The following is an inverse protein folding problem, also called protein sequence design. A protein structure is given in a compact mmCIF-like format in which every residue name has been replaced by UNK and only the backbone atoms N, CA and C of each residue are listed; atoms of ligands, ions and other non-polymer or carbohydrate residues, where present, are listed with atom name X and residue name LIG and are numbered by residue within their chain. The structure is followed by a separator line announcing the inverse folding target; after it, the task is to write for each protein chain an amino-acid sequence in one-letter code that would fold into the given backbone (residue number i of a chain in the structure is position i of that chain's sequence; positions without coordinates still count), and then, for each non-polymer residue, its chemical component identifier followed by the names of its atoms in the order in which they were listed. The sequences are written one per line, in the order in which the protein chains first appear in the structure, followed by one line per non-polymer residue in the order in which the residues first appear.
data_IF_178022837696
#
_entry.id   IF_178022837696
#
_cell.length_a   1.000
_cell.length_b   1.000
_cell.length_c   1.000
_cell.angle_alpha   90.00
_cell.angle_beta   90.00
_cell.angle_gamma   90.00
#
_symmetry.space_group_name_H-M   'P 1'
#
loop_
_entity.id
_entity.type
_entity.pdbx_description
1 polymer ?
#
# COMPACT_ATOMS: atom_id res chain seq x y z
N UNK A 1 -3.20 -8.39 -16.50
CA UNK A 1 -2.87 -9.81 -16.77
C UNK A 1 -3.50 -10.24 -15.98
N UNK A 2 -4.40 -10.54 -16.69
CA UNK A 2 -5.98 -10.92 -15.97
C UNK A 2 -6.21 -12.53 -15.71
N UNK A 3 -6.08 -12.88 -14.40
CA UNK A 3 -6.28 -14.24 -14.38
C UNK A 3 -8.03 -14.43 -14.13
N UNK A 4 -8.00 -15.23 -15.49
CA UNK A 4 -9.01 -15.99 -15.69
C UNK A 4 -9.76 -16.87 -14.44
N UNK A 5 -10.42 -16.55 -13.91
CA UNK A 5 -10.99 -17.48 -12.72
C UNK A 5 -11.96 -18.45 -13.24
N UNK A 6 -11.34 -19.66 -13.93
CA UNK A 6 -11.99 -20.70 -13.65
C UNK A 6 -13.32 -21.17 -13.08
N UNK A 7 -14.40 -20.73 -13.38
CA UNK A 7 -15.49 -21.12 -12.57
C UNK A 7 -15.27 -22.35 -12.35
N UNK A 8 -15.86 -23.37 -10.75
CA UNK A 8 -15.63 -24.54 -11.02
C UNK A 8 -16.98 -24.73 -11.21
N UNK A 9 -16.80 -26.30 -11.78
CA UNK A 9 -18.19 -26.54 -12.14
C UNK A 9 -19.57 -26.92 -11.33
N UNK A 10 -20.95 -26.83 -11.94
CA UNK A 10 -21.74 -26.60 -10.34
C UNK A 10 -22.03 -28.04 -9.33
N UNK A 11 -21.65 -27.50 -8.38
CA UNK A 11 -21.68 -28.69 -7.26
C UNK A 11 -19.88 -29.14 -6.68
N UNK A 12 -19.12 -28.08 -7.51
CA UNK A 12 -17.66 -28.02 -7.12
C UNK A 12 -17.04 -26.77 -6.43
N UNK A 13 -16.44 -26.96 -5.54
CA UNK A 13 -15.87 -25.59 -4.84
C UNK A 13 -14.15 -26.01 -5.14
N UNK A 14 -13.36 -25.02 -5.71
CA UNK A 14 -12.07 -25.49 -5.58
C UNK A 14 -11.41 -24.78 -4.45
N UNK A 15 -10.32 -25.83 -3.79
CA UNK A 15 -9.86 -25.68 -2.53
C UNK A 15 -8.40 -24.63 -3.00
N UNK A 16 -7.69 -24.33 -2.15
CA UNK A 16 -6.58 -23.56 -1.83
C UNK A 16 -5.26 -24.30 -2.55
N UNK A 17 -5.23 -25.67 -3.46
CA UNK A 17 -4.50 -26.53 -3.89
C UNK A 17 -5.09 -26.36 -5.43
N UNK A 18 -6.14 -25.55 -6.01
CA UNK A 18 -6.50 -25.78 -6.85
C UNK A 18 -7.39 -27.16 -7.21
N UNK A 19 -7.61 -28.15 -6.63
CA UNK A 19 -8.62 -29.05 -6.67
C UNK A 19 -9.86 -28.76 -6.28
N UNK A 20 -10.25 -29.62 -7.22
CA UNK A 20 -12.54 -29.76 -7.01
C UNK A 20 -12.97 -30.50 -6.12
N UNK A 21 -13.21 -29.88 -5.23
CA UNK A 21 -13.73 -31.00 -4.03
C UNK A 21 -15.63 -31.05 -4.24
N UNK A 22 -16.15 -31.65 -4.10
CA UNK A 22 -17.91 -31.74 -4.44
C UNK A 22 -18.08 -30.98 -3.13
N UNK A 23 -19.05 -30.45 -3.25
CA UNK A 23 -19.83 -29.81 -2.22
C UNK A 23 -20.38 -30.53 -0.88
N UNK A 24 -20.82 -31.50 -1.49
CA UNK A 24 -21.02 -32.98 -0.24
C UNK A 24 -19.79 -33.08 0.66
N UNK A 25 -18.73 -32.96 0.48
CA UNK A 25 -17.65 -33.56 1.25
C UNK A 25 -17.31 -32.05 1.64
N UNK A 26 -17.78 -30.76 1.54
CA UNK A 26 -17.47 -29.57 2.67
C UNK A 26 -18.66 -29.67 3.74
N UNK A 27 -17.79 -29.57 5.09
CA UNK A 27 -18.88 -28.93 6.43
C UNK A 27 -19.36 -27.98 6.10
N UNK A 28 -20.76 -27.80 6.28
CA UNK A 28 -22.10 -27.00 6.36
C UNK A 28 -21.04 -25.28 7.23
N UNK A 29 -20.22 -25.66 8.54
CA UNK A 29 -19.87 -24.55 9.14
C UNK A 29 -18.03 -24.07 7.93
N UNK A 30 -17.70 -25.24 7.27
CA UNK A 30 -16.78 -24.29 6.37
C UNK A 30 -17.49 -23.83 5.34
N UNK A 31 -18.42 -23.88 4.57
CA UNK A 31 -19.32 -23.01 3.94
C UNK A 31 -19.46 -21.68 4.53
N UNK A 32 -20.35 -21.64 5.67
CA UNK A 32 -20.68 -20.42 6.07
C UNK A 32 -19.28 -19.60 6.23
N UNK A 33 -18.22 -19.72 7.23
CA UNK A 33 -17.18 -19.54 7.06
C UNK A 33 -16.27 -18.91 5.84
N UNK A 34 -16.43 -19.13 4.70
CA UNK A 34 -16.01 -18.64 3.52
C UNK A 34 -17.13 -17.87 3.06
N UNK A 35 -18.37 -18.22 2.96
CA UNK A 35 -19.54 -16.47 2.68
C UNK A 35 -19.12 -15.50 3.53
N UNK A 36 -18.80 -15.91 4.94
CA UNK A 36 -18.87 -14.58 5.66
C UNK A 36 -17.38 -14.13 5.11
N UNK A 37 -16.45 -14.19 4.97
CA UNK A 37 -14.86 -14.15 5.18
C UNK A 37 -15.22 -13.29 3.04
N UNK A 38 -15.65 -14.06 2.42
CA UNK A 38 -16.33 -13.31 1.13
C UNK A 38 -16.52 -11.90 0.98
N UNK A 39 -17.85 -12.00 2.02
CA UNK A 39 -18.82 -11.12 1.95
C UNK A 39 -17.78 -9.25 2.68
N UNK A 40 -17.02 -10.52 4.02
CA UNK A 40 -16.11 -9.23 4.57
C UNK A 40 -15.24 -8.70 3.48
N UNK A 41 -14.33 -8.90 3.01
CA UNK A 41 -13.32 -9.05 1.75
C UNK A 41 -14.00 -8.22 0.68
N UNK A 42 -15.26 -8.32 0.42
CA UNK A 42 -16.13 -7.62 -0.65
C UNK A 42 -16.28 -6.15 0.29
N UNK A 43 -16.42 -5.98 1.22
CA UNK A 43 -17.03 -4.95 1.66
C UNK A 43 -15.92 -3.85 1.51
N UNK A 44 -14.58 -4.77 2.30
CA UNK A 44 -13.47 -3.89 2.53
C UNK A 44 -13.19 -3.24 1.00
N UNK A 45 -12.97 -4.02 0.07
CA UNK A 45 -12.81 -3.86 -1.56
C UNK A 45 -13.54 -2.42 -1.89
N UNK A 46 -14.88 -2.45 -1.61
CA UNK A 46 -15.71 -0.95 -1.70
C UNK A 46 -14.89 0.07 -1.19
N UNK A 47 -14.83 0.02 0.27
CA UNK A 47 -14.31 0.96 1.42
C UNK A 47 -12.89 0.96 0.35
N UNK A 48 -11.77 0.31 0.45
CA UNK A 48 -10.61 0.32 -0.42
C UNK A 48 -10.83 1.34 -1.64
N UNK A 49 -11.89 1.50 -2.83
CA UNK A 49 -12.18 1.79 -3.66
C UNK A 49 -12.54 3.19 -3.45
N UNK A 50 -13.43 3.29 -2.44
CA UNK A 50 -14.20 4.79 -2.00
C UNK A 50 -13.17 5.73 -1.51
N UNK A 51 -12.35 5.01 -0.52
CA UNK A 51 -10.51 5.73 0.21
C UNK A 51 -10.15 6.21 -0.72
N UNK A 52 -9.67 5.37 -2.01
CA UNK A 52 -8.90 5.68 -3.07
C UNK A 52 -9.51 6.77 -3.84
N UNK A 53 -10.96 6.60 -4.45
CA UNK A 53 -11.38 7.56 -5.03
C UNK A 53 -11.46 9.50 -4.37
N UNK A 54 -11.83 9.18 -2.79
CA UNK A 54 -11.64 10.19 -2.08
C UNK A 54 -10.14 11.03 -1.90
N UNK A 55 -8.98 10.06 -2.30
CA UNK A 55 -7.58 10.38 -1.61
C UNK A 55 -7.23 11.22 -3.40
N UNK A 56 -7.54 10.71 -4.63
CA UNK A 56 -7.21 11.18 -5.72
C UNK A 56 -8.25 12.62 -5.94
N UNK A 57 -9.52 12.65 -5.42
CA UNK A 57 -9.96 13.89 -5.53
C UNK A 57 -9.68 15.09 -4.29
N UNK A 58 -9.04 14.57 -3.70
CA UNK A 58 -8.44 15.67 -2.68
C UNK A 58 -6.98 16.18 -2.81
N UNK A 59 -6.65 15.42 -3.56
CA UNK A 59 -5.28 15.31 -4.19
C UNK A 59 -5.21 16.11 -5.35
N UNK A 60 -6.41 16.37 -6.15
CA UNK A 60 -6.52 17.21 -7.08
C UNK A 60 -7.34 18.55 -6.70
N UNK A 61 -8.18 18.37 -5.63
CA UNK A 61 -8.79 19.62 -5.08
C UNK A 61 -8.00 21.02 -4.50
N UNK A 62 -6.65 20.41 -3.65
CA UNK A 62 -5.63 20.63 -3.24
C UNK A 62 -4.69 21.32 -4.21
N UNK A 63 -4.72 20.36 -5.21
CA UNK A 63 -3.59 21.22 -6.38
C UNK A 63 -4.17 22.13 -7.02
N UNK A 64 -5.33 21.92 -7.59
CA UNK A 64 -6.32 23.53 -8.39
C UNK A 64 -6.54 24.22 -7.35
N UNK A 65 -6.79 24.32 -5.90
CA UNK A 65 -6.31 25.62 -5.13
C UNK A 65 -5.13 26.39 -4.64
N UNK A 66 -4.24 25.16 -4.75
CA UNK A 66 -2.76 26.02 -4.83
C UNK A 66 -2.39 26.40 -6.27
N UNK A 67 -2.60 26.15 -7.24
CA UNK A 67 -2.77 27.31 -8.37
C UNK A 67 -3.45 28.00 -8.56
N UNK A 68 -4.98 28.15 -8.35
CA UNK A 68 -5.54 29.70 -7.97
C UNK A 68 -5.27 30.52 -7.37
N UNK A 69 -4.45 29.51 -5.69
CA UNK A 69 -3.73 30.73 -5.21
C UNK A 69 -2.65 31.35 -5.41
N UNK A 70 -1.67 31.20 -6.17
CA UNK A 70 -0.31 31.26 -7.05
C UNK A 70 -0.89 32.22 -8.17
N UNK A 71 -2.15 32.29 -9.07
CA UNK A 71 -2.73 33.00 -9.96
C UNK A 71 -3.07 34.28 -9.10
N UNK A 72 -3.85 34.46 -8.00
CA UNK A 72 -4.21 34.97 -7.28
C UNK A 72 -3.03 36.53 -6.91
N UNK A 73 -1.97 35.36 -6.16
CA UNK A 73 -1.02 36.50 -5.48
C UNK A 73 0.08 36.27 -5.61
N UNK A 74 0.50 35.94 -6.95
CA UNK A 74 1.76 35.72 -7.67
C UNK A 74 2.91 35.14 -7.17
N UNK A 75 2.66 34.60 -5.95
CA UNK A 75 3.69 33.85 -5.10
C UNK A 75 3.57 32.44 -5.37
N UNK A 76 4.78 32.21 -6.27
CA UNK A 76 4.85 30.46 -6.63
C UNK A 76 4.97 29.89 -5.28
N UNK A 77 4.20 29.45 -4.53
CA UNK A 77 4.20 28.21 -3.52
C UNK A 77 5.10 27.09 -3.94
N UNK A 78 6.50 27.04 -3.53
CA UNK A 78 7.27 26.62 -4.32
C UNK A 78 7.31 25.08 -4.33
N UNK A 79 7.25 24.62 -5.55
CA UNK A 79 7.20 23.26 -6.46
C UNK A 79 6.27 22.50 -6.05
N UNK A 80 5.41 21.71 -6.97
CA UNK A 80 4.41 21.06 -7.26
C UNK A 80 4.14 19.76 -6.53
N UNK A 81 5.55 19.93 -5.48
CA UNK A 81 5.78 18.32 -4.39
C UNK A 81 6.52 19.34 -3.40
N UNK A 82 5.61 19.57 -2.36
CA UNK A 82 5.69 20.11 -1.14
C UNK A 82 4.87 19.17 -0.17
N UNK A 83 5.01 18.99 1.29
CA UNK A 83 4.01 19.31 2.09
C UNK A 83 3.15 20.71 2.35
N UNK A 84 2.04 20.50 2.36
CA UNK A 84 1.03 21.64 2.48
C UNK A 84 0.59 21.15 3.57
N UNK A 85 -0.04 22.37 4.75
CA UNK A 85 -1.39 22.83 5.82
C UNK A 85 -2.43 23.59 5.19
N UNK A 86 -3.05 23.00 4.98
CA UNK A 86 -4.69 23.91 4.83
C UNK A 86 -5.32 23.77 6.33
N UNK A 87 -6.14 25.25 6.64
CA UNK A 87 -6.70 24.90 7.72
C UNK A 87 -8.28 25.52 7.52
N UNK A 88 -9.11 25.65 8.06
CA UNK A 88 -10.64 25.93 7.44
C UNK A 88 -10.95 27.47 8.36
N UNK A 89 -11.55 28.45 7.80
CA UNK A 89 -11.37 29.74 8.23
C UNK A 89 -11.39 29.71 10.04
N UNK A 90 -12.40 28.64 10.11
CA UNK A 90 -12.98 29.13 11.16
C UNK A 90 -11.75 27.97 12.44
N UNK A 91 -10.71 27.78 11.94
CA UNK A 91 -9.69 26.72 12.78
C UNK A 91 -10.24 25.62 13.17
N UNK A 92 -10.54 24.99 13.37
CA UNK A 92 -11.47 23.84 13.78
C UNK A 92 -10.80 22.68 12.86
N UNK A 93 -10.41 22.66 11.58
CA UNK A 93 -9.95 22.07 10.82
C UNK A 93 -8.69 21.70 10.18
N UNK A 94 -7.82 20.71 10.33
CA UNK A 94 -6.52 21.00 9.48
C UNK A 94 -6.15 19.89 8.58
N UNK A 95 -5.63 20.03 7.39
CA UNK A 95 -5.26 19.09 6.68
C UNK A 95 -4.00 19.33 6.40
N UNK A 96 -3.14 18.12 6.77
CA UNK A 96 -2.04 18.06 6.32
C UNK A 96 -1.64 17.44 5.17
N UNK A 97 -1.28 17.94 4.45
CA UNK A 97 -0.66 17.14 2.32
C UNK A 97 0.79 16.70 2.85
N UNK A 98 0.94 15.23 3.39
CA UNK A 98 2.61 15.42 3.01
C UNK A 98 2.66 14.34 2.16
N UNK A 99 3.96 14.55 1.13
CA UNK A 99 4.12 14.07 -0.25
C UNK A 99 5.40 13.51 0.16
N UNK A 100 5.65 12.05 0.85
CA UNK A 100 7.05 11.62 0.70
C UNK A 100 6.88 10.87 -0.57
N UNK A 101 8.21 10.84 -1.94
CA UNK A 101 8.99 10.00 -2.43
C UNK A 101 9.22 8.92 -1.51
N UNK A 102 8.64 7.52 -1.44
CA UNK A 102 9.53 6.40 -0.95
C UNK A 102 10.52 6.36 -2.17
N UNK A 103 11.38 6.85 -2.00
CA UNK A 103 12.73 6.34 -2.78
C UNK A 103 12.65 4.92 -2.27
N UNK A 104 12.22 4.12 -3.36
CA UNK A 104 12.01 2.19 -3.69
C UNK A 104 13.65 2.40 -3.55
N UNK A 105 14.04 1.95 -2.44
CA UNK A 105 15.12 1.31 -2.09
C UNK A 105 15.42 0.27 -3.06
N UNK A 106 16.07 0.84 -4.33
CA UNK A 106 16.15 -0.34 -5.52
C UNK A 106 17.54 -1.11 -5.04
N UNK A 107 17.61 -2.30 -5.84
CA UNK A 107 18.40 -3.66 -5.65
C UNK A 107 19.81 -3.11 -5.79
N UNK A 108 20.22 -2.39 -5.98
CA UNK A 108 21.37 -1.32 -5.57
C UNK A 108 21.96 -0.82 -4.31
N UNK A 109 20.69 -0.80 -3.47
CA UNK A 109 21.40 -0.15 -2.24
C UNK A 109 21.18 -1.62 -1.34
N UNK A 110 20.61 -2.69 -1.57
CA UNK A 110 20.33 -3.94 -1.11
C UNK A 110 21.95 -4.40 -1.61
N UNK A 111 22.24 -4.50 -2.84
CA UNK A 111 23.73 -4.17 -2.90
C UNK A 111 24.97 -4.25 -2.72
N UNK A 112 24.75 -2.46 -2.25
CA UNK A 112 25.66 -2.04 -1.63
C UNK A 112 25.72 -2.29 -0.01
N UNK A 113 24.60 -2.31 0.62
CA UNK A 113 24.62 -3.14 2.41
C UNK A 113 25.28 -4.37 1.70
N UNK A 114 25.41 -5.34 1.08
CA UNK A 114 25.95 -6.50 1.31
C UNK A 114 27.60 -6.22 0.99
N UNK A 115 28.14 -5.49 0.09
CA UNK A 115 29.43 -5.32 -0.06
C UNK A 115 29.84 -4.46 1.18
N UNK A 116 28.86 -3.85 2.06
CA UNK A 116 29.32 -3.14 3.22
C UNK A 116 29.67 -4.36 4.61
N UNK A 117 28.52 -5.61 4.18
CA UNK A 117 28.11 -6.64 5.39
C UNK A 117 29.52 -7.23 4.82
N UNK A 118 30.06 -7.58 3.91
CA UNK A 118 31.08 -8.46 3.58
C UNK A 118 32.66 -7.68 3.75
N UNK A 119 32.73 -6.84 3.77
CA UNK A 119 33.66 -6.51 3.95
C UNK A 119 33.87 -5.84 5.57
N UNK A 120 32.79 -5.72 6.56
CA UNK A 120 32.36 -5.64 8.04
C UNK A 120 32.92 -7.44 8.28
N UNK A 121 32.46 -8.27 7.59
CA UNK A 121 32.45 -9.75 8.07
C UNK A 121 34.56 -10.28 7.38
N UNK A 122 35.19 -9.65 6.95
CA UNK A 122 36.42 -9.84 6.48
C UNK A 122 37.32 -8.87 7.94
N UNK A 123 36.89 -7.93 8.38
CA UNK A 123 37.44 -7.10 9.71
C UNK A 123 37.18 -7.75 11.05
N UNK A 124 35.59 -8.74 10.92
CA UNK A 124 35.74 -9.09 12.15
C UNK A 124 36.34 -10.69 11.98
N UNK A 125 36.44 -11.31 11.02
CA UNK A 125 37.65 -12.81 10.78
C UNK A 125 39.00 -12.22 11.30
N UNK A 126 39.32 -11.04 11.50
CA UNK A 126 40.72 -10.67 12.00
C UNK A 126 40.97 -10.23 13.76
N UNK A 127 39.68 -10.48 14.25
CA UNK A 127 39.31 -9.92 15.48
C UNK A 127 39.71 -11.13 16.43
N UNK A 128 41.23 -11.85 16.70
CA UNK A 128 41.64 -12.67 17.29
C UNK A 128 41.06 -13.13 18.75
N UNK A 129 40.61 -13.99 19.70
CA UNK A 129 40.09 -14.27 20.70
C UNK A 129 41.24 -14.15 21.51
N UNK A 130 41.63 -12.79 22.11
CA UNK A 130 42.66 -12.81 23.36
C UNK A 130 42.69 -11.13 24.01
N UNK A 131 41.13 -11.59 24.67
CA UNK A 131 40.35 -10.72 25.48
C UNK A 131 40.34 -11.44 26.09
N UNK A 132 40.94 -11.11 27.86
CA UNK A 132 41.32 -11.90 29.12
C UNK A 132 39.93 -12.26 29.77
#
# INVERSE_FOLDING_TARGET
MDEKQAHAPDGYWKDAKGHLVPESLIKPIDRERDNLVRALVKDAQELSEVLGRFKDRAFGDIAAFVDLSTEQYGAALGGKKGNLTLYSFDGRYKINRASQDKIGFDERLQAARAKIDECLADWTAGARPNCR
#
